data_IF_370406739120
#
_entry.id   IF_370406739120
#
_cell.length_a   1.000
_cell.length_b   1.000
_cell.length_c   1.000
_cell.angle_alpha   90.00
_cell.angle_beta   90.00
_cell.angle_gamma   90.00
#
_symmetry.space_group_name_H-M   'P 1'
#
loop_
_entity.id
_entity.type
_entity.pdbx_description
1 polymer ?
2 polymer ?
3 non-polymer ?
4 water ?
#
# COMPACT_ATOMS: atom_id res chain seq x y z
N UNK A 4 -15.30 15.07 -24.36
CA UNK A 4 -15.89 13.95 -23.57
C UNK A 4 -14.90 13.42 -22.53
N UNK A 5 -15.40 13.17 -21.31
CA UNK A 5 -14.58 12.59 -20.26
C UNK A 5 -15.02 11.17 -19.98
N UNK A 6 -14.49 10.24 -20.78
CA UNK A 6 -14.83 8.83 -20.68
C UNK A 6 -13.54 8.03 -20.68
N UNK A 7 -13.30 7.26 -19.62
CA UNK A 7 -12.14 6.41 -19.57
C UNK A 7 -12.31 5.27 -20.57
N UNK A 8 -11.21 4.87 -21.21
CA UNK A 8 -11.21 3.77 -22.18
C UNK A 8 -11.32 2.40 -21.49
N UNK A 9 -10.72 2.29 -20.31
CA UNK A 9 -10.86 1.11 -19.46
C UNK A 9 -10.69 1.51 -18.00
N UNK A 10 -10.96 0.57 -17.09
CA UNK A 10 -10.96 0.88 -15.66
C UNK A 10 -9.58 1.30 -15.13
N UNK A 11 -8.51 0.88 -15.83
CA UNK A 11 -7.15 1.23 -15.37
C UNK A 11 -6.82 2.72 -15.52
N UNK A 12 -7.56 3.41 -16.39
CA UNK A 12 -7.38 4.85 -16.54
C UNK A 12 -8.03 5.61 -15.38
N UNK A 13 -8.78 4.92 -14.52
CA UNK A 13 -9.40 5.58 -13.38
C UNK A 13 -8.70 5.28 -12.05
N UNK A 14 -7.46 4.81 -12.13
CA UNK A 14 -6.66 4.55 -10.94
C UNK A 14 -5.97 5.83 -10.48
N UNK A 15 -5.84 6.00 -9.15
CA UNK A 15 -5.20 7.19 -8.61
C UNK A 15 -6.10 8.41 -8.60
N UNK A 16 -5.47 9.60 -8.53
CA UNK A 16 -6.19 10.88 -8.35
C UNK A 16 -7.18 10.83 -7.18
N UNK A 17 -6.69 10.33 -6.04
CA UNK A 17 -7.51 10.15 -4.86
C UNK A 17 -7.56 11.45 -4.08
N UNK A 18 -8.70 11.72 -3.42
CA UNK A 18 -8.88 13.01 -2.75
C UNK A 18 -8.27 13.10 -1.35
N UNK A 19 -8.15 14.32 -0.85
CA UNK A 19 -7.76 14.56 0.54
C UNK A 19 -8.95 15.03 1.33
N UNK A 20 -8.99 14.62 2.60
CA UNK A 20 -10.06 15.06 3.48
C UNK A 20 -9.45 15.48 4.81
N UNK A 21 -9.90 16.61 5.35
CA UNK A 21 -9.44 17.07 6.65
C UNK A 21 -10.08 16.21 7.75
N UNK A 22 -9.28 15.72 8.68
CA UNK A 22 -9.82 15.05 9.87
C UNK A 22 -10.32 16.11 10.84
N UNK A 23 -11.51 15.88 11.40
CA UNK A 23 -12.20 16.82 12.26
C UNK A 23 -12.34 16.40 13.73
N UNK A 24 -12.60 15.13 13.97
CA UNK A 24 -12.89 14.61 15.33
C UNK A 24 -11.79 13.68 15.88
N UNK A 25 -11.18 12.89 15.00
CA UNK A 25 -10.07 12.05 15.40
C UNK A 25 -8.82 12.91 15.31
N UNK A 26 -8.69 13.85 16.25
CA UNK A 26 -7.65 14.88 16.23
C UNK A 26 -7.23 15.29 17.65
N UNK A 27 -7.45 14.41 18.63
CA UNK A 27 -7.29 14.73 20.04
C UNK A 27 -5.89 15.22 20.35
N UNK A 28 -5.78 16.45 20.83
CA UNK A 28 -4.49 17.05 21.17
C UNK A 28 -3.66 17.59 20.02
N UNK A 29 -4.14 17.44 18.79
CA UNK A 29 -3.41 17.94 17.63
C UNK A 29 -3.24 19.45 17.69
N UNK A 30 -2.04 19.92 17.40
CA UNK A 30 -1.79 21.35 17.15
C UNK A 30 -1.45 21.59 15.67
N UNK A 31 -1.29 20.51 14.92
CA UNK A 31 -1.12 20.57 13.47
C UNK A 31 -2.42 20.14 12.80
N UNK A 32 -2.56 20.51 11.52
CA UNK A 32 -3.70 20.10 10.71
C UNK A 32 -3.41 18.69 10.19
N UNK A 33 -4.40 17.80 10.28
CA UNK A 33 -4.24 16.44 9.72
C UNK A 33 -5.21 16.24 8.58
N UNK A 34 -4.67 15.97 7.39
CA UNK A 34 -5.54 15.63 6.25
C UNK A 34 -5.22 14.20 5.76
N UNK A 35 -6.26 13.46 5.41
CA UNK A 35 -6.06 12.07 5.00
C UNK A 35 -6.22 11.90 3.49
N UNK A 36 -5.31 11.15 2.90
CA UNK A 36 -5.41 10.77 1.49
C UNK A 36 -6.13 9.43 1.40
N UNK A 37 -7.29 9.45 0.73
CA UNK A 37 -8.23 8.34 0.71
C UNK A 37 -8.03 7.36 -0.45
N UNK A 38 -7.16 6.38 -0.24
CA UNK A 38 -6.80 5.48 -1.31
C UNK A 38 -7.88 4.43 -1.61
N UNK A 39 -8.93 4.39 -0.81
CA UNK A 39 -10.04 3.47 -1.10
C UNK A 39 -10.91 3.96 -2.27
N UNK A 40 -10.64 5.17 -2.74
CA UNK A 40 -11.27 5.72 -3.95
C UNK A 40 -10.78 5.05 -5.24
N UNK A 41 -9.70 4.29 -5.17
CA UNK A 41 -9.25 3.47 -6.28
C UNK A 41 -10.29 2.41 -6.65
N UNK A 42 -10.35 1.98 -7.92
CA UNK A 42 -11.39 1.06 -8.40
C UNK A 42 -11.50 -0.32 -7.73
N UNK A 43 -10.43 -0.77 -7.08
CA UNK A 43 -10.50 -2.01 -6.28
C UNK A 43 -10.24 -1.72 -4.79
N UNK A 44 -10.45 -0.47 -4.41
CA UNK A 44 -10.50 -0.03 -3.00
C UNK A 44 -9.20 -0.01 -2.21
N UNK A 45 -8.06 -0.06 -2.89
CA UNK A 45 -6.78 0.10 -2.19
C UNK A 45 -5.72 0.78 -3.04
N UNK A 46 -4.72 1.32 -2.35
CA UNK A 46 -3.52 1.89 -2.94
C UNK A 46 -2.78 0.97 -3.94
N UNK A 47 -2.95 -0.34 -3.78
CA UNK A 47 -2.25 -1.30 -4.64
C UNK A 47 -2.66 -1.23 -6.12
N UNK A 48 -3.85 -0.68 -6.40
CA UNK A 48 -4.26 -0.45 -7.78
C UNK A 48 -3.16 0.31 -8.54
N UNK A 49 -2.60 1.33 -7.89
CA UNK A 49 -1.50 2.11 -8.47
C UNK A 49 -0.35 1.23 -8.97
N UNK A 50 0.12 0.30 -8.14
CA UNK A 50 1.29 -0.51 -8.54
C UNK A 50 0.92 -1.69 -9.42
N UNK A 51 -0.29 -2.23 -9.26
CA UNK A 51 -0.79 -3.29 -10.13
C UNK A 51 -0.70 -2.86 -11.59
N UNK A 52 -1.23 -1.68 -11.90
CA UNK A 52 -1.15 -1.15 -13.27
C UNK A 52 0.26 -0.66 -13.63
N UNK A 53 0.98 -0.07 -12.68
CA UNK A 53 2.31 0.44 -12.98
C UNK A 53 3.27 -0.67 -13.39
N UNK A 54 3.31 -1.75 -12.60
CA UNK A 54 4.26 -2.85 -12.85
C UNK A 54 3.94 -3.57 -14.16
N UNK A 55 2.67 -3.64 -14.51
CA UNK A 55 2.26 -4.22 -15.78
C UNK A 55 2.53 -3.28 -16.97
N UNK A 56 2.23 -1.99 -16.82
CA UNK A 56 2.60 -0.97 -17.82
C UNK A 56 4.10 -0.99 -18.07
N UNK A 57 4.88 -0.96 -17.00
CA UNK A 57 6.33 -1.02 -17.11
C UNK A 57 6.73 -2.25 -17.91
N UNK A 58 6.12 -3.41 -17.62
CA UNK A 58 6.49 -4.65 -18.28
C UNK A 58 6.13 -4.62 -19.75
N UNK A 59 4.96 -4.04 -20.06
CA UNK A 59 4.52 -3.86 -21.44
C UNK A 59 5.47 -2.92 -22.21
N UNK A 60 5.84 -1.81 -21.57
CA UNK A 60 6.72 -0.81 -22.19
C UNK A 60 8.14 -1.33 -22.38
N UNK A 61 8.52 -2.34 -21.60
CA UNK A 61 9.85 -2.97 -21.74
C UNK A 61 9.82 -4.24 -22.61
N UNK A 62 8.66 -4.55 -23.18
CA UNK A 62 8.51 -5.69 -24.09
C UNK A 62 8.70 -7.04 -23.40
N UNK A 63 8.32 -7.09 -22.12
CA UNK A 63 8.49 -8.31 -21.33
C UNK A 63 7.22 -9.18 -21.32
N UNK A 64 6.11 -8.63 -21.81
CA UNK A 64 4.84 -9.35 -21.93
C UNK A 64 4.72 -9.97 -23.31
N UNK A 65 4.57 -11.28 -23.33
CA UNK A 65 4.53 -12.05 -24.58
C UNK A 65 3.11 -12.60 -24.79
N UNK A 66 2.79 -13.05 -26.02
CA UNK A 66 1.47 -13.64 -26.31
C UNK A 66 1.00 -14.75 -25.38
N UNK A 67 1.93 -15.51 -24.80
CA UNK A 67 1.59 -16.61 -23.90
C UNK A 67 1.86 -16.29 -22.42
N UNK A 68 2.11 -15.03 -22.10
CA UNK A 68 2.54 -14.67 -20.75
C UNK A 68 1.43 -14.85 -19.72
N UNK A 69 1.79 -15.45 -18.59
CA UNK A 69 0.89 -15.55 -17.44
C UNK A 69 1.46 -14.72 -16.30
N UNK A 70 0.65 -13.81 -15.77
CA UNK A 70 1.06 -12.99 -14.62
C UNK A 70 1.03 -13.81 -13.35
N UNK A 71 2.11 -13.77 -12.57
CA UNK A 71 2.19 -14.58 -11.36
C UNK A 71 2.79 -13.81 -10.20
N UNK A 72 2.13 -13.83 -9.04
CA UNK A 72 2.66 -13.14 -7.85
C UNK A 72 2.27 -13.85 -6.54
N UNK A 73 3.23 -13.98 -5.59
CA UNK A 73 2.90 -14.44 -4.24
C UNK A 73 2.36 -13.30 -3.38
N UNK A 74 1.07 -13.37 -3.05
CA UNK A 74 0.45 -12.32 -2.26
C UNK A 74 -0.85 -12.78 -1.64
N UNK A 75 -1.03 -12.49 -0.35
CA UNK A 75 -2.30 -12.73 0.30
C UNK A 75 -3.01 -11.42 0.61
N UNK A 76 -2.51 -10.32 0.04
CA UNK A 76 -3.02 -8.98 0.32
C UNK A 76 -3.63 -8.26 -0.86
N UNK A 77 -3.66 -6.93 -0.76
CA UNK A 77 -4.26 -6.07 -1.80
C UNK A 77 -3.56 -6.12 -3.15
N UNK A 78 -2.27 -6.42 -3.18
CA UNK A 78 -1.56 -6.53 -4.46
C UNK A 78 -2.19 -7.60 -5.34
N UNK A 79 -2.55 -8.73 -4.73
CA UNK A 79 -3.28 -9.77 -5.46
C UNK A 79 -4.58 -9.25 -6.05
N UNK A 80 -5.29 -8.43 -5.28
CA UNK A 80 -6.61 -7.92 -5.70
C UNK A 80 -6.41 -6.95 -6.88
N UNK A 81 -5.48 -6.03 -6.73
CA UNK A 81 -5.11 -5.05 -7.76
C UNK A 81 -4.68 -5.73 -9.06
N UNK A 82 -3.76 -6.68 -8.97
CA UNK A 82 -3.30 -7.43 -10.13
C UNK A 82 -4.45 -8.17 -10.79
N UNK A 83 -5.29 -8.81 -9.97
CA UNK A 83 -6.43 -9.54 -10.51
C UNK A 83 -7.36 -8.62 -11.30
N UNK A 84 -7.61 -7.42 -10.75
CA UNK A 84 -8.46 -6.41 -11.40
C UNK A 84 -7.84 -5.88 -12.70
N UNK A 85 -6.54 -5.58 -12.64
CA UNK A 85 -5.82 -5.07 -13.81
C UNK A 85 -5.69 -6.15 -14.90
N UNK A 86 -5.49 -7.41 -14.51
CA UNK A 86 -5.45 -8.51 -15.47
C UNK A 86 -6.80 -8.74 -16.14
N UNK A 87 -7.88 -8.49 -15.40
CA UNK A 87 -9.23 -8.63 -15.95
C UNK A 87 -9.46 -7.55 -17.02
N UNK A 88 -9.10 -6.33 -16.71
CA UNK A 88 -9.15 -5.21 -17.68
C UNK A 88 -8.24 -5.48 -18.89
N UNK A 89 -7.01 -5.95 -18.63
CA UNK A 89 -6.02 -6.19 -19.69
C UNK A 89 -6.35 -7.42 -20.54
N UNK A 90 -7.05 -8.38 -19.93
CA UNK A 90 -7.34 -9.64 -20.60
C UNK A 90 -6.20 -10.63 -20.39
N UNK A 91 -5.46 -10.45 -19.29
CA UNK A 91 -4.33 -11.33 -18.97
C UNK A 91 -4.74 -12.46 -18.04
N UNK A 92 -4.05 -13.59 -18.15
CA UNK A 92 -4.18 -14.66 -17.18
C UNK A 92 -3.39 -14.33 -15.92
N UNK A 93 -4.04 -14.47 -14.76
CA UNK A 93 -3.47 -14.09 -13.48
C UNK A 93 -3.47 -15.27 -12.53
N UNK A 94 -2.28 -15.59 -12.03
CA UNK A 94 -2.13 -16.69 -11.08
C UNK A 94 -1.49 -16.13 -9.84
N UNK A 95 -2.11 -16.41 -8.69
CA UNK A 95 -1.59 -15.91 -7.42
C UNK A 95 -1.31 -17.06 -6.47
N UNK A 96 -0.19 -16.98 -5.75
CA UNK A 96 0.05 -17.94 -4.67
C UNK A 96 -0.13 -17.26 -3.32
N UNK A 97 -0.64 -18.03 -2.36
CA UNK A 97 -0.84 -17.55 -0.99
C UNK A 97 -1.08 -18.74 -0.06
N UNK A 98 -0.73 -18.59 1.24
CA UNK A 98 -1.00 -19.66 2.19
C UNK A 98 -2.50 -19.93 2.33
N UNK A 99 -2.86 -21.19 2.56
CA UNK A 99 -4.26 -21.59 2.72
C UNK A 99 -4.93 -20.95 3.97
N UNK A 100 -4.14 -20.21 4.74
CA UNK A 100 -4.66 -19.39 5.85
C UNK A 100 -5.49 -18.19 5.40
N UNK A 101 -5.41 -17.84 4.11
CA UNK A 101 -6.22 -16.76 3.55
C UNK A 101 -7.71 -17.08 3.67
N UNK A 102 -8.49 -16.10 4.14
CA UNK A 102 -9.94 -16.23 4.27
C UNK A 102 -10.63 -16.68 2.98
N UNK A 103 -11.76 -17.36 3.14
CA UNK A 103 -12.57 -17.78 2.00
C UNK A 103 -13.18 -16.59 1.23
N UNK A 104 -13.44 -15.50 1.95
CA UNK A 104 -14.00 -14.27 1.37
C UNK A 104 -13.02 -13.61 0.39
N UNK A 105 -11.75 -13.54 0.80
CA UNK A 105 -10.67 -13.04 -0.02
C UNK A 105 -10.47 -13.90 -1.28
N UNK A 106 -10.56 -15.22 -1.12
CA UNK A 106 -10.47 -16.14 -2.25
C UNK A 106 -11.57 -15.86 -3.25
N UNK A 107 -12.78 -15.65 -2.74
CA UNK A 107 -13.95 -15.38 -3.58
C UNK A 107 -13.80 -14.11 -4.38
N UNK A 108 -13.17 -13.11 -3.77
CA UNK A 108 -12.98 -11.80 -4.38
C UNK A 108 -11.98 -11.90 -5.53
N UNK A 109 -10.85 -12.56 -5.29
CA UNK A 109 -9.86 -12.82 -6.33
C UNK A 109 -10.42 -13.62 -7.51
N UNK A 110 -11.18 -14.68 -7.21
CA UNK A 110 -11.83 -15.50 -8.23
C UNK A 110 -12.88 -14.70 -9.01
N UNK A 111 -13.52 -13.73 -8.34
CA UNK A 111 -14.52 -12.87 -9.00
C UNK A 111 -13.91 -12.05 -10.15
N UNK A 112 -12.64 -11.66 -9.99
CA UNK A 112 -11.91 -10.97 -11.03
C UNK A 112 -11.27 -11.93 -12.03
N UNK A 113 -11.47 -13.24 -11.81
CA UNK A 113 -10.95 -14.26 -12.72
C UNK A 113 -9.52 -14.68 -12.46
N UNK A 114 -8.98 -14.32 -11.30
CA UNK A 114 -7.67 -14.81 -10.88
C UNK A 114 -7.76 -16.30 -10.55
N UNK A 115 -6.65 -17.01 -10.75
CA UNK A 115 -6.51 -18.42 -10.39
C UNK A 115 -5.56 -18.53 -9.19
N UNK A 116 -5.95 -19.35 -8.21
CA UNK A 116 -5.26 -19.38 -6.92
C UNK A 116 -4.52 -20.68 -6.70
N UNK A 117 -3.30 -20.58 -6.21
CA UNK A 117 -2.51 -21.73 -5.82
C UNK A 117 -2.23 -21.60 -4.32
N UNK A 118 -2.92 -22.42 -3.53
CA UNK A 118 -2.84 -22.36 -2.08
C UNK A 118 -1.67 -23.19 -1.57
N UNK A 119 -0.86 -22.58 -0.71
CA UNK A 119 0.34 -23.23 -0.18
C UNK A 119 0.14 -23.59 1.30
N UNK A 120 0.95 -24.53 1.85
CA UNK A 120 0.73 -24.99 3.24
C UNK A 120 0.63 -23.85 4.27
N UNK A 121 -0.50 -23.81 4.98
CA UNK A 121 -0.76 -22.77 5.98
C UNK A 121 0.37 -22.50 6.96
N UNK A 122 1.02 -23.56 7.42
CA UNK A 122 2.11 -23.46 8.40
C UNK A 122 3.38 -22.80 7.84
N UNK A 123 3.49 -22.78 6.52
CA UNK A 123 4.67 -22.24 5.83
C UNK A 123 4.57 -20.73 5.53
N UNK A 124 3.37 -20.18 5.76
CA UNK A 124 3.12 -18.73 5.66
C UNK A 124 3.44 -18.16 4.30
N UNK A 125 4.07 -16.99 4.28
CA UNK A 125 4.38 -16.33 3.02
C UNK A 125 5.58 -16.95 2.30
N UNK A 126 6.57 -17.42 3.05
CA UNK A 126 7.76 -18.05 2.47
C UNK A 126 7.39 -19.25 1.59
N UNK A 127 6.37 -19.99 2.01
CA UNK A 127 5.82 -21.08 1.20
C UNK A 127 5.20 -20.61 -0.10
N UNK A 128 4.43 -19.51 -0.01
CA UNK A 128 3.82 -18.91 -1.21
C UNK A 128 4.89 -18.37 -2.16
N UNK A 129 5.93 -17.79 -1.59
CA UNK A 129 7.06 -17.28 -2.36
C UNK A 129 7.82 -18.42 -3.02
N UNK A 130 8.15 -19.45 -2.24
CA UNK A 130 8.89 -20.61 -2.74
C UNK A 130 8.18 -21.25 -3.94
N UNK A 131 6.87 -21.49 -3.78
CA UNK A 131 6.04 -22.01 -4.85
C UNK A 131 6.09 -21.13 -6.10
N UNK A 132 5.93 -19.81 -5.91
CA UNK A 132 6.04 -18.86 -7.00
C UNK A 132 7.41 -18.90 -7.69
N UNK A 133 8.48 -19.02 -6.90
CA UNK A 133 9.84 -19.13 -7.44
C UNK A 133 10.02 -20.37 -8.32
N UNK A 134 9.54 -21.50 -7.81
CA UNK A 134 9.59 -22.78 -8.51
C UNK A 134 8.76 -22.77 -9.79
N UNK A 135 7.52 -22.29 -9.71
CA UNK A 135 6.64 -22.19 -10.88
C UNK A 135 7.28 -21.34 -12.00
N UNK A 136 7.84 -20.20 -11.62
CA UNK A 136 8.52 -19.32 -12.55
C UNK A 136 9.69 -20.01 -13.25
N UNK A 137 10.47 -20.79 -12.49
CA UNK A 137 11.63 -21.52 -13.02
C UNK A 137 11.28 -22.62 -14.02
N UNK A 138 10.23 -23.37 -13.69
CA UNK A 138 9.86 -24.56 -14.45
C UNK A 138 8.98 -24.26 -15.66
N UNK A 139 8.43 -23.04 -15.71
CA UNK A 139 7.55 -22.61 -16.80
C UNK A 139 7.88 -21.17 -17.15
N UNK A 140 8.39 -20.93 -18.36
CA UNK A 140 8.86 -19.59 -18.76
C UNK A 140 7.75 -18.62 -19.19
N UNK A 141 6.50 -19.09 -19.17
CA UNK A 141 5.35 -18.26 -19.51
C UNK A 141 5.05 -17.23 -18.42
N UNK A 142 5.50 -17.52 -17.20
CA UNK A 142 5.18 -16.68 -16.05
C UNK A 142 5.99 -15.39 -15.98
N UNK A 143 5.29 -14.28 -15.86
CA UNK A 143 5.92 -13.02 -15.51
C UNK A 143 5.59 -12.63 -14.07
N UNK A 144 6.64 -12.47 -13.25
CA UNK A 144 6.49 -12.12 -11.84
C UNK A 144 6.81 -10.64 -11.63
N UNK A 145 5.79 -9.82 -11.30
CA UNK A 145 6.02 -8.39 -11.00
C UNK A 145 7.06 -8.11 -9.91
N UNK A 146 7.11 -8.94 -8.87
CA UNK A 146 8.03 -8.76 -7.73
C UNK A 146 7.84 -7.38 -7.08
N UNK A 147 6.69 -7.20 -6.45
CA UNK A 147 6.29 -5.91 -5.88
C UNK A 147 7.28 -5.28 -4.87
N UNK A 148 8.07 -6.12 -4.20
CA UNK A 148 9.03 -5.64 -3.21
C UNK A 148 10.34 -5.14 -3.83
N UNK A 149 10.55 -5.46 -5.11
CA UNK A 149 11.78 -5.07 -5.79
C UNK A 149 11.58 -4.27 -7.07
N UNK A 150 10.36 -4.26 -7.58
CA UNK A 150 10.09 -3.61 -8.87
C UNK A 150 10.17 -2.08 -8.78
N UNK A 151 11.07 -1.45 -9.59
CA UNK A 151 11.22 0.01 -9.57
C UNK A 151 9.98 0.78 -10.04
N UNK A 152 9.05 0.12 -10.72
CA UNK A 152 7.81 0.78 -11.16
C UNK A 152 6.89 1.06 -9.98
N UNK A 153 7.11 0.35 -8.88
CA UNK A 153 6.37 0.57 -7.63
C UNK A 153 6.62 1.99 -7.08
N UNK A 154 7.85 2.31 -6.60
CA UNK A 154 8.04 3.70 -6.18
C UNK A 154 7.87 4.72 -7.34
N UNK A 155 8.20 4.33 -8.56
CA UNK A 155 8.12 5.24 -9.72
C UNK A 155 6.70 5.78 -9.92
N UNK A 156 5.69 4.90 -9.90
CA UNK A 156 4.31 5.36 -10.04
C UNK A 156 3.91 6.29 -8.90
N UNK A 157 4.47 6.07 -7.72
CA UNK A 157 4.19 6.95 -6.59
C UNK A 157 4.81 8.34 -6.78
N UNK A 158 5.96 8.41 -7.45
CA UNK A 158 6.57 9.72 -7.79
C UNK A 158 5.68 10.46 -8.78
N UNK A 159 5.28 9.74 -9.81
CA UNK A 159 4.57 10.32 -10.95
C UNK A 159 3.14 10.71 -10.57
N UNK A 160 2.49 9.91 -9.72
CA UNK A 160 1.08 10.15 -9.41
C UNK A 160 0.83 10.59 -7.95
N UNK A 161 0.96 9.66 -7.00
CA UNK A 161 0.72 9.94 -5.58
C UNK A 161 1.39 11.23 -5.07
N UNK A 162 2.71 11.36 -5.31
CA UNK A 162 3.47 12.51 -4.85
C UNK A 162 2.93 13.82 -5.44
N UNK A 163 2.60 13.80 -6.74
CA UNK A 163 2.12 15.01 -7.42
C UNK A 163 0.73 15.40 -6.97
N UNK A 164 -0.11 14.40 -6.72
CA UNK A 164 -1.46 14.64 -6.18
C UNK A 164 -1.40 15.33 -4.83
N UNK A 165 -0.50 14.87 -3.96
CA UNK A 165 -0.29 15.46 -2.63
C UNK A 165 0.26 16.90 -2.78
N UNK A 166 1.25 17.07 -3.65
CA UNK A 166 1.84 18.37 -3.90
C UNK A 166 0.77 19.37 -4.38
N UNK A 167 0.07 19.04 -5.46
CA UNK A 167 -0.97 19.93 -6.03
C UNK A 167 -2.13 20.23 -5.10
N UNK A 168 -2.71 19.19 -4.52
CA UNK A 168 -3.92 19.32 -3.67
C UNK A 168 -3.67 20.11 -2.38
N UNK A 169 -2.43 20.09 -1.88
CA UNK A 169 -2.03 20.93 -0.74
C UNK A 169 -1.38 22.24 -1.22
N UNK A 170 -1.33 22.44 -2.54
CA UNK A 170 -0.71 23.66 -3.10
C UNK A 170 0.71 23.85 -2.55
N UNK A 171 1.44 22.76 -2.41
CA UNK A 171 2.82 22.77 -1.91
C UNK A 171 2.98 23.03 -0.42
N UNK A 172 1.88 23.12 0.32
CA UNK A 172 1.96 23.48 1.74
C UNK A 172 2.25 22.29 2.66
N UNK A 173 2.27 21.07 2.11
CA UNK A 173 2.48 19.86 2.89
C UNK A 173 3.78 19.93 3.67
N UNK A 174 3.70 19.73 4.99
CA UNK A 174 4.89 19.74 5.83
C UNK A 174 5.39 18.34 6.17
N UNK A 175 4.47 17.42 6.46
CA UNK A 175 4.83 16.07 6.93
C UNK A 175 3.92 15.03 6.27
N UNK A 176 4.53 13.96 5.77
CA UNK A 176 3.76 12.83 5.25
C UNK A 176 3.97 11.63 6.16
N UNK A 177 2.84 11.07 6.62
CA UNK A 177 2.86 9.85 7.46
C UNK A 177 2.30 8.69 6.66
N UNK A 178 3.05 7.59 6.58
CA UNK A 178 2.60 6.42 5.80
C UNK A 178 3.09 5.08 6.36
N UNK A 179 2.17 4.12 6.44
CA UNK A 179 2.57 2.73 6.76
C UNK A 179 3.42 2.16 5.64
N UNK A 180 4.37 1.32 6.03
CA UNK A 180 5.29 0.70 5.08
C UNK A 180 4.99 -0.79 4.91
N UNK A 181 4.60 -1.17 3.70
CA UNK A 181 4.44 -2.56 3.31
C UNK A 181 5.59 -2.89 2.39
N UNK A 182 5.46 -2.50 1.12
CA UNK A 182 6.57 -2.58 0.18
C UNK A 182 7.51 -1.39 0.38
N UNK A 183 7.00 -0.31 0.96
CA UNK A 183 7.74 0.93 1.11
C UNK A 183 7.65 1.85 -0.11
N UNK A 184 6.91 1.43 -1.13
CA UNK A 184 6.79 2.21 -2.38
C UNK A 184 6.13 3.56 -2.22
N UNK A 185 5.04 3.61 -1.46
CA UNK A 185 4.29 4.85 -1.25
C UNK A 185 5.17 5.93 -0.64
N UNK A 186 5.76 5.66 0.51
CA UNK A 186 6.53 6.69 1.20
C UNK A 186 7.81 7.10 0.42
N UNK A 187 8.44 6.12 -0.24
CA UNK A 187 9.66 6.34 -1.01
C UNK A 187 9.38 7.28 -2.20
N UNK A 188 8.40 6.90 -3.03
CA UNK A 188 8.00 7.72 -4.16
C UNK A 188 7.63 9.13 -3.77
N UNK A 189 6.88 9.27 -2.68
CA UNK A 189 6.42 10.59 -2.23
C UNK A 189 7.60 11.41 -1.68
N UNK A 190 8.43 10.78 -0.85
CA UNK A 190 9.63 11.44 -0.35
C UNK A 190 10.57 11.88 -1.49
N UNK A 191 10.85 10.98 -2.43
CA UNK A 191 11.75 11.27 -3.57
C UNK A 191 11.42 12.59 -4.29
N UNK A 192 10.13 12.84 -4.48
CA UNK A 192 9.66 14.02 -5.19
C UNK A 192 9.53 15.22 -4.26
N UNK A 193 8.76 15.07 -3.19
CA UNK A 193 8.46 16.19 -2.30
C UNK A 193 9.68 16.70 -1.55
N UNK A 194 10.54 15.80 -1.08
CA UNK A 194 11.70 16.21 -0.29
C UNK A 194 12.70 16.98 -1.15
N UNK A 195 12.82 16.62 -2.42
CA UNK A 195 13.71 17.35 -3.32
C UNK A 195 13.11 18.73 -3.62
N UNK A 196 11.79 18.79 -3.76
CA UNK A 196 11.07 20.01 -4.08
C UNK A 196 10.93 20.95 -2.88
N UNK A 197 10.82 20.36 -1.69
CA UNK A 197 10.66 21.11 -0.44
C UNK A 197 11.51 20.40 0.63
N UNK A 198 12.81 20.75 0.71
CA UNK A 198 13.77 20.10 1.62
C UNK A 198 13.38 20.13 3.09
N UNK A 199 12.50 21.06 3.47
CA UNK A 199 12.03 21.12 4.86
C UNK A 199 10.94 20.09 5.19
N UNK A 200 10.39 19.43 4.16
CA UNK A 200 9.36 18.39 4.36
C UNK A 200 9.94 17.16 5.06
N UNK A 201 9.14 16.52 5.91
CA UNK A 201 9.59 15.34 6.67
C UNK A 201 8.70 14.13 6.46
N UNK A 202 9.26 12.94 6.61
CA UNK A 202 8.56 11.70 6.25
C UNK A 202 8.60 10.64 7.35
N UNK A 203 7.43 10.21 7.80
CA UNK A 203 7.31 9.28 8.93
C UNK A 203 6.83 7.91 8.48
N UNK A 204 7.69 6.90 8.61
CA UNK A 204 7.31 5.52 8.34
C UNK A 204 6.59 4.89 9.54
N UNK A 205 5.59 4.06 9.25
CA UNK A 205 4.81 3.42 10.30
C UNK A 205 4.92 1.91 10.13
N UNK A 206 5.13 1.21 11.24
CA UNK A 206 5.19 -0.25 11.27
C UNK A 206 4.55 -0.81 12.55
N UNK A 207 4.21 -2.11 12.55
CA UNK A 207 3.58 -2.68 13.76
C UNK A 207 4.59 -2.83 14.90
N UNK A 208 4.17 -2.48 16.11
CA UNK A 208 4.96 -2.69 17.31
C UNK A 208 5.26 -4.18 17.49
N UNK A 209 4.34 -5.02 17.02
CA UNK A 209 4.47 -6.47 17.08
C UNK A 209 5.48 -7.02 16.09
N UNK A 210 5.93 -6.18 15.16
CA UNK A 210 6.87 -6.61 14.10
C UNK A 210 7.79 -5.46 13.71
N UNK A 211 8.58 -4.96 14.69
CA UNK A 211 9.27 -3.69 14.56
C UNK A 211 10.61 -3.82 13.82
N UNK A 212 10.56 -4.35 12.60
CA UNK A 212 11.78 -4.64 11.84
C UNK A 212 12.57 -3.39 11.43
N UNK A 213 11.88 -2.33 11.01
CA UNK A 213 12.57 -1.10 10.58
C UNK A 213 13.24 -0.39 11.75
N UNK A 214 12.72 -0.64 12.95
CA UNK A 214 13.25 -0.04 14.18
C UNK A 214 14.45 -0.82 14.72
N UNK A 215 14.69 -2.03 14.18
CA UNK A 215 15.80 -2.87 14.63
C UNK A 215 15.35 -4.15 15.32
N UNK A 216 14.05 -4.32 15.51
CA UNK A 216 13.50 -5.51 16.16
C UNK A 216 13.39 -6.70 15.23
N UNK A 217 12.65 -7.71 15.66
CA UNK A 217 12.49 -8.95 14.91
C UNK A 217 11.07 -9.08 14.37
N UNK A 218 10.93 -9.85 13.29
CA UNK A 218 9.63 -10.20 12.73
C UNK A 218 8.73 -10.89 13.76
N UNK A 219 7.44 -10.53 13.75
CA UNK A 219 6.44 -11.22 14.53
C UNK A 219 5.10 -11.22 13.83
N UNK A 220 4.20 -12.14 14.23
CA UNK A 220 2.85 -12.14 13.68
C UNK A 220 2.08 -10.91 14.17
N UNK A 221 1.23 -10.35 13.31
CA UNK A 221 0.46 -9.14 13.61
C UNK A 221 -0.73 -9.05 12.64
N UNK A 222 -1.82 -8.37 13.06
CA UNK A 222 -3.03 -8.28 12.27
C UNK A 222 -3.14 -7.01 11.38
N UNK A 223 -2.10 -6.18 11.35
CA UNK A 223 -2.17 -4.91 10.62
C UNK A 223 -1.80 -5.12 9.15
N UNK A 224 -2.79 -5.63 8.41
CA UNK A 224 -2.63 -6.07 7.04
C UNK A 224 -2.17 -4.93 6.14
N UNK A 225 -1.22 -5.24 5.26
CA UNK A 225 -0.69 -4.27 4.32
C UNK A 225 0.64 -3.72 4.73
N UNK A 226 0.94 -3.75 6.03
CA UNK A 226 2.24 -3.31 6.53
C UNK A 226 2.95 -4.44 7.28
N UNK A 227 4.17 -4.19 7.75
CA UNK A 227 4.92 -5.18 8.54
C UNK A 227 5.26 -6.45 7.80
N UNK A 228 6.11 -6.33 6.77
CA UNK A 228 6.54 -7.45 5.96
C UNK A 228 7.49 -8.40 6.68
N UNK A 229 8.06 -7.93 7.79
CA UNK A 229 9.06 -8.70 8.54
C UNK A 229 10.47 -8.68 7.97
N UNK A 230 10.69 -7.78 7.00
CA UNK A 230 12.03 -7.55 6.42
C UNK A 230 12.08 -6.12 5.87
N UNK A 231 13.28 -5.65 5.56
CA UNK A 231 13.47 -4.32 4.97
C UNK A 231 13.36 -4.43 3.46
N UNK A 232 12.27 -3.89 2.89
CA UNK A 232 12.04 -4.09 1.46
C UNK A 232 13.02 -3.28 0.60
N UNK A 233 13.63 -3.93 -0.41
CA UNK A 233 14.63 -3.29 -1.28
C UNK A 233 14.15 -1.98 -1.89
N UNK A 234 12.86 -1.91 -2.19
CA UNK A 234 12.22 -0.74 -2.78
C UNK A 234 12.22 0.46 -1.84
N UNK A 235 12.27 0.21 -0.53
CA UNK A 235 12.28 1.29 0.45
C UNK A 235 13.62 2.02 0.46
N UNK A 236 13.57 3.36 0.42
CA UNK A 236 14.77 4.15 0.64
C UNK A 236 14.73 4.67 2.07
N UNK A 237 15.45 3.98 2.94
CA UNK A 237 15.44 4.27 4.38
C UNK A 237 16.13 5.60 4.69
N UNK A 238 16.95 6.10 3.77
CA UNK A 238 17.61 7.40 3.95
C UNK A 238 16.70 8.62 3.73
N UNK A 239 15.54 8.41 3.10
CA UNK A 239 14.56 9.48 2.96
C UNK A 239 13.58 9.53 4.14
N UNK A 240 13.55 8.46 4.91
CA UNK A 240 12.66 8.35 6.06
C UNK A 240 13.31 9.06 7.24
N UNK A 241 12.58 9.99 7.84
CA UNK A 241 13.10 10.82 8.93
C UNK A 241 12.79 10.24 10.30
N UNK A 242 11.74 9.42 10.37
CA UNK A 242 11.31 8.84 11.64
C UNK A 242 10.52 7.57 11.41
N UNK A 243 10.67 6.61 12.32
CA UNK A 243 9.80 5.44 12.37
C UNK A 243 8.96 5.51 13.65
N UNK A 244 7.66 5.29 13.53
CA UNK A 244 6.79 5.16 14.67
C UNK A 244 6.18 3.76 14.64
N UNK A 245 6.30 3.03 15.75
CA UNK A 245 5.65 1.74 15.87
C UNK A 245 4.24 1.93 16.41
N UNK A 246 3.33 1.07 16.00
CA UNK A 246 1.95 1.16 16.45
C UNK A 246 1.48 -0.21 16.92
N UNK A 247 0.86 -0.26 18.11
CA UNK A 247 0.28 -1.49 18.66
C UNK A 247 -1.04 -1.89 18.01
N UNK A 248 -1.37 -3.18 18.10
CA UNK A 248 -2.54 -3.74 17.44
C UNK A 248 -3.85 -3.10 17.89
N UNK A 249 -3.99 -2.93 19.22
CA UNK A 249 -5.19 -2.32 19.81
C UNK A 249 -5.39 -0.87 19.39
N UNK A 250 -4.33 -0.07 19.47
CA UNK A 250 -4.39 1.32 19.07
C UNK A 250 -4.79 1.47 17.61
N UNK A 251 -4.20 0.63 16.75
CA UNK A 251 -4.52 0.61 15.32
C UNK A 251 -6.00 0.30 15.08
N UNK A 252 -6.49 -0.76 15.72
CA UNK A 252 -7.91 -1.16 15.63
C UNK A 252 -8.85 -0.11 16.20
N UNK A 253 -8.48 0.47 17.33
CA UNK A 253 -9.30 1.49 17.98
C UNK A 253 -9.45 2.75 17.09
N UNK A 254 -8.33 3.26 16.57
CA UNK A 254 -8.35 4.46 15.72
C UNK A 254 -9.05 4.21 14.36
N UNK A 255 -8.83 3.03 13.77
CA UNK A 255 -9.59 2.60 12.59
C UNK A 255 -11.10 2.67 12.82
N UNK A 256 -11.54 2.17 13.98
CA UNK A 256 -12.94 2.22 14.36
C UNK A 256 -13.44 3.65 14.61
N UNK A 257 -12.59 4.47 15.23
CA UNK A 257 -12.90 5.88 15.45
C UNK A 257 -13.07 6.62 14.12
N UNK A 258 -12.23 6.31 13.13
CA UNK A 258 -12.35 6.93 11.81
C UNK A 258 -13.71 6.65 11.17
N UNK A 259 -14.17 5.41 11.24
CA UNK A 259 -15.48 5.07 10.68
C UNK A 259 -16.63 5.78 11.40
N UNK A 260 -16.63 5.68 12.72
CA UNK A 260 -17.71 6.18 13.58
C UNK A 260 -17.76 7.69 13.70
N UNK A 261 -16.59 8.33 13.68
CA UNK A 261 -16.48 9.76 13.98
C UNK A 261 -16.17 10.64 12.75
N UNK A 262 -15.78 10.00 11.65
CA UNK A 262 -15.44 10.71 10.41
C UNK A 262 -16.19 10.16 9.19
N UNK A 263 -16.87 9.03 9.35
CA UNK A 263 -17.56 8.39 8.23
C UNK A 263 -16.61 7.81 7.21
N UNK A 264 -15.39 7.51 7.65
CA UNK A 264 -14.33 6.94 6.82
C UNK A 264 -14.10 5.48 7.23
N UNK A 265 -14.74 4.54 6.52
CA UNK A 265 -14.62 3.11 6.81
C UNK A 265 -13.35 2.59 6.16
N UNK A 266 -12.29 2.49 6.95
CA UNK A 266 -10.96 2.21 6.46
C UNK A 266 -10.36 0.96 7.12
N UNK A 267 -9.33 0.39 6.52
CA UNK A 267 -8.68 -0.82 7.04
C UNK A 267 -7.82 -0.57 8.26
N UNK A 268 -7.26 -1.63 8.83
CA UNK A 268 -6.48 -1.51 10.08
C UNK A 268 -5.24 -0.66 9.89
N UNK A 269 -4.59 -0.79 8.73
CA UNK A 269 -3.35 -0.05 8.46
C UNK A 269 -3.60 1.46 8.42
N UNK A 270 -4.82 1.87 8.02
CA UNK A 270 -5.23 3.27 8.05
C UNK A 270 -5.37 3.75 9.50
N UNK A 271 -5.90 2.88 10.36
CA UNK A 271 -5.90 3.13 11.81
C UNK A 271 -4.49 3.33 12.34
N UNK A 272 -3.59 2.45 11.94
CA UNK A 272 -2.18 2.53 12.35
C UNK A 272 -1.48 3.81 11.90
N UNK A 273 -1.62 4.16 10.61
CA UNK A 273 -1.04 5.39 10.09
C UNK A 273 -1.58 6.64 10.82
N UNK A 274 -2.87 6.61 11.16
CA UNK A 274 -3.51 7.74 11.84
C UNK A 274 -3.10 7.84 13.31
N UNK A 275 -2.92 6.69 13.97
CA UNK A 275 -2.32 6.69 15.31
C UNK A 275 -1.05 7.53 15.24
N UNK A 276 -0.20 7.23 14.27
CA UNK A 276 1.09 7.91 14.14
C UNK A 276 0.96 9.39 13.77
N UNK A 277 0.06 9.72 12.85
CA UNK A 277 -0.17 11.11 12.46
C UNK A 277 -0.66 11.90 13.66
N UNK A 278 -1.45 11.27 14.51
CA UNK A 278 -1.99 11.89 15.71
C UNK A 278 -0.86 12.20 16.70
N UNK A 279 0.10 11.29 16.81
CA UNK A 279 1.23 11.45 17.71
C UNK A 279 2.14 12.60 17.26
N UNK A 280 2.42 12.65 15.97
CA UNK A 280 3.21 13.72 15.38
C UNK A 280 2.52 15.10 15.51
N UNK A 281 1.21 15.13 15.25
CA UNK A 281 0.39 16.33 15.36
C UNK A 281 0.34 16.97 16.77
N UNK A 282 0.72 16.21 17.79
CA UNK A 282 0.68 16.67 19.17
C UNK A 282 1.95 17.42 19.64
N UNK A 283 3.02 17.31 18.85
CA UNK A 283 4.29 17.95 19.16
C UNK A 283 4.21 19.46 18.89
N UNK A 284 4.53 20.30 19.89
CA UNK A 284 4.38 21.76 19.73
C UNK A 284 5.26 22.37 18.63
N UNK A 285 6.38 21.74 18.31
CA UNK A 285 7.19 22.20 17.18
C UNK A 285 6.44 22.06 15.87
N UNK A 286 5.38 21.25 15.86
CA UNK A 286 4.56 21.05 14.66
C UNK A 286 3.29 21.88 14.63
N UNK A 287 3.17 22.81 15.57
CA UNK A 287 2.03 23.74 15.60
C UNK A 287 1.88 24.43 14.24
N UNK A 288 0.67 24.38 13.70
CA UNK A 288 0.38 25.05 12.45
C UNK A 288 0.79 24.29 11.19
N UNK A 289 1.53 23.20 11.35
CA UNK A 289 1.99 22.43 10.18
C UNK A 289 0.86 21.63 9.53
N UNK A 290 1.08 21.21 8.29
CA UNK A 290 0.10 20.42 7.57
C UNK A 290 0.62 19.01 7.41
N UNK A 291 -0.10 18.07 8.01
CA UNK A 291 0.28 16.67 7.95
C UNK A 291 -0.63 15.92 6.99
N UNK A 292 -0.03 15.21 6.04
CA UNK A 292 -0.78 14.34 5.15
C UNK A 292 -0.57 12.87 5.58
N UNK A 293 -1.67 12.20 5.94
CA UNK A 293 -1.62 10.77 6.29
C UNK A 293 -2.28 9.92 5.21
N UNK A 294 -1.58 8.88 4.77
CA UNK A 294 -2.11 8.00 3.75
C UNK A 294 -2.99 6.92 4.37
N UNK A 295 -4.25 6.88 3.95
CA UNK A 295 -5.19 5.81 4.32
C UNK A 295 -5.29 4.77 3.19
N UNK A 296 -4.58 3.64 3.30
CA UNK A 296 -4.42 2.75 2.16
C UNK A 296 -5.61 1.98 1.63
N UNK A 297 -6.64 1.70 2.43
CA UNK A 297 -7.77 0.91 1.88
C UNK A 297 -9.11 1.02 2.61
N UNK A 298 -10.11 0.31 2.09
CA UNK A 298 -11.50 0.37 2.56
C UNK A 298 -11.77 -0.70 3.63
N UNK A 299 -12.58 -0.30 4.62
CA UNK A 299 -12.87 -1.10 5.79
C UNK A 299 -13.74 -2.33 5.57
N UNK A 300 -14.57 -2.32 4.53
CA UNK A 300 -15.55 -3.39 4.34
C UNK A 300 -14.89 -4.75 4.10
N UNK A 301 -13.68 -4.72 3.52
CA UNK A 301 -12.85 -5.89 3.26
C UNK A 301 -12.50 -6.68 4.53
N UNK A 302 -12.74 -6.08 5.69
CA UNK A 302 -12.25 -6.61 6.96
C UNK A 302 -13.36 -7.12 7.92
N UNK A 303 -14.51 -7.48 7.36
CA UNK A 303 -15.62 -8.11 8.11
C UNK A 303 -15.19 -9.31 8.97
N UNK B 1 0.61 -14.61 8.64
CA UNK B 1 1.83 -13.93 8.11
C UNK B 1 1.39 -12.65 7.38
N UNK B 2 2.35 -11.86 6.91
CA UNK B 2 2.01 -10.56 6.29
C UNK B 2 1.10 -10.68 5.07
N UNK B 3 0.23 -9.69 4.90
CA UNK B 3 -0.69 -9.62 3.76
C UNK B 3 -0.47 -8.32 3.00
N UNK B 4 0.32 -8.42 1.94
CA UNK B 4 0.70 -7.24 1.16
C UNK B 4 0.44 -7.58 -0.31
X LIG C 1 -11.09 -2.20 12.02
X LIG C 1 -12.16 -2.95 11.23
X LIG C 1 -13.47 -2.50 11.68
X LIG C 1 -12.01 -2.56 9.77
X LIG C 1 -12.08 -4.47 11.39
X LIG C 1 -12.40 -5.00 12.80
X LIG C 1 -13.75 -5.05 13.27
X LIG C 1 -11.24 -5.63 13.59
#
# INVERSE_FOLDING_TARGET
GSHMSIAEDITQLIGRTPLVRLRRVTDGAVADIVAKLEFFNPANSVKDRIGVAMLQAAEQAGLIKPDTIILEPTSGNTGIALAMVCAARGYRCVLTMPETMSLERRMLLRAYGAELILTPGADGMSGAIAKAEELAKTDQRYFVPQQFENPANPAIHRVTTAEEVWRDTDGKVDIVVAGVGTGGTITGVAQVIKERKPSARFVAVEPAASPVLSGGQKGPHPIQGIGAGFVPPVLDQDLVDEIITVGNEDALNVARRLAREEGLLVGISSGAATVAALQVARRPENAGKLIVVVLPDFGERYLSTPLFADVAD
DFSI
MPD C1 C2 O2 CM C3 C4 O4 C5
#
